data_IF_093377254677
#
_entry.id   IF_093377254677
#
_cell.length_a   1.000
_cell.length_b   1.000
_cell.length_c   1.000
_cell.angle_alpha   90.00
_cell.angle_beta   90.00
_cell.angle_gamma   90.00
#
_symmetry.space_group_name_H-M   'P 1'
#
loop_
_entity.id
_entity.type
_entity.pdbx_description
1 polymer ?
#
# COMPACT_ATOMS: atom_id res chain seq x y z
N UNK A 1 -34.89 -37.89 19.05
CA UNK A 1 -33.75 -38.37 18.22
C UNK A 1 -33.90 -37.12 17.28
N UNK A 2 -32.75 -36.04 17.16
CA UNK A 2 -32.54 -34.98 16.40
C UNK A 2 -31.36 -35.24 15.06
N UNK A 3 -32.70 -35.26 14.00
CA UNK A 3 -31.70 -35.31 12.51
C UNK A 3 -30.92 -33.82 11.62
N UNK A 4 -29.23 -34.24 12.09
CA UNK A 4 -29.13 -33.27 11.89
C UNK A 4 -29.26 -32.84 10.08
N UNK A 5 -29.45 -31.82 9.80
CA UNK A 5 -30.12 -31.57 8.30
C UNK A 5 -28.51 -30.88 7.89
N UNK A 6 -28.02 -32.26 7.26
CA UNK A 6 -26.52 -31.92 5.98
C UNK A 6 -27.24 -30.68 5.21
N UNK A 7 -26.43 -29.61 5.38
CA UNK A 7 -26.31 -28.16 4.85
C UNK A 7 -26.32 -28.76 2.92
N UNK A 8 -26.59 -29.04 2.07
CA UNK A 8 -26.39 -28.77 1.09
C UNK A 8 -25.35 -28.12 0.69
N UNK A 9 -25.26 -28.67 -0.62
CA UNK A 9 -23.69 -27.66 -1.58
C UNK A 9 -24.96 -26.40 -1.53
N UNK A 10 -23.96 -25.19 -1.29
CA UNK A 10 -24.33 -23.83 -1.83
C UNK A 10 -24.84 -23.88 -3.38
N UNK A 11 -25.76 -23.27 -3.46
CA UNK A 11 -26.16 -22.66 -4.96
C UNK A 11 -25.63 -22.57 -6.41
N UNK A 12 -24.44 -22.82 -6.70
CA UNK A 12 -23.45 -22.31 -7.64
C UNK A 12 -24.42 -21.88 -9.44
N UNK A 13 -25.62 -22.32 -9.25
CA UNK A 13 -26.42 -21.56 -10.56
C UNK A 13 -26.37 -19.98 -10.89
N UNK A 14 -25.53 -19.13 -9.73
CA UNK A 14 -25.23 -17.89 -10.34
C UNK A 14 -23.83 -17.52 -10.49
N UNK A 15 -23.21 -18.08 -10.80
CA UNK A 15 -21.72 -18.26 -11.27
C UNK A 15 -21.75 -18.42 -12.66
N UNK A 16 -21.21 -17.03 -13.30
CA UNK A 16 -21.15 -16.87 -14.57
C UNK A 16 -19.41 -17.40 -14.60
N UNK A 17 -20.31 -18.65 -15.67
CA UNK A 17 -19.37 -19.34 -16.27
C UNK A 17 -18.15 -18.96 -17.66
N UNK A 18 -18.95 -18.02 -18.26
CA UNK A 18 -18.15 -17.83 -19.61
C UNK A 18 -17.74 -16.31 -19.01
N UNK A 19 -17.19 -15.63 -18.57
CA UNK A 19 -16.38 -14.34 -18.26
C UNK A 19 -15.13 -14.33 -19.02
N UNK A 20 -15.20 -13.33 -20.39
CA UNK A 20 -13.99 -13.14 -21.25
C UNK A 20 -12.52 -13.22 -20.38
N UNK A 21 -11.39 -13.96 -20.70
CA UNK A 21 -10.55 -13.59 -20.03
C UNK A 21 -10.02 -12.40 -20.11
N UNK A 22 -10.03 -11.63 -21.24
CA UNK A 22 -9.84 -10.09 -21.90
C UNK A 22 -10.28 -9.10 -20.75
N UNK A 23 -11.36 -9.46 -20.37
CA UNK A 23 -11.79 -8.46 -19.53
C UNK A 23 -11.10 -8.02 -17.98
N UNK A 24 -10.60 -9.27 -17.59
CA UNK A 24 -9.33 -9.04 -16.61
C UNK A 24 -8.23 -8.27 -16.80
N UNK A 25 -7.54 -8.47 -18.11
CA UNK A 25 -6.37 -7.23 -18.71
C UNK A 25 -7.19 -5.77 -18.93
N UNK A 26 -8.07 -5.71 -19.82
CA UNK A 26 -8.75 -4.43 -19.54
C UNK A 26 -9.65 -3.72 -17.89
N UNK A 27 -9.40 -4.28 -17.28
CA UNK A 27 -9.86 -3.44 -15.85
C UNK A 27 -11.34 -3.56 -15.59
N UNK A 28 -11.87 -5.35 -16.05
CA UNK A 28 -13.25 -5.46 -15.67
C UNK A 28 -14.38 -4.24 -15.36
N UNK A 29 -14.43 -3.11 -15.70
CA UNK A 29 -15.87 -2.67 -15.66
C UNK A 29 -17.20 -3.12 -16.08
N UNK A 30 -17.56 -3.98 -15.27
CA UNK A 30 -18.87 -4.33 -14.61
C UNK A 30 -19.08 -4.75 -13.40
N UNK A 31 -19.58 -3.57 -12.17
CA UNK A 31 -20.10 -3.78 -11.21
C UNK A 31 -19.23 -3.29 -10.04
N UNK A 32 -18.21 -1.99 -10.50
CA UNK A 32 -17.60 -1.16 -9.48
C UNK A 32 -18.30 0.27 -9.36
N UNK A 33 -19.21 0.66 -8.85
CA UNK A 33 -19.24 1.74 -8.18
C UNK A 33 -18.08 2.38 -7.22
N UNK A 34 -17.16 1.67 -7.22
CA UNK A 34 -16.04 2.23 -6.50
C UNK A 34 -15.15 3.21 -7.43
N UNK A 35 -15.10 4.42 -6.89
CA UNK A 35 -13.77 5.55 -7.32
C UNK A 35 -12.49 4.53 -7.23
N UNK A 36 -11.71 3.67 -7.99
CA UNK A 36 -10.50 3.68 -8.04
C UNK A 36 -9.81 4.69 -8.36
N UNK A 37 -9.33 5.66 -7.83
CA UNK A 37 -8.22 6.76 -7.77
C UNK A 37 -7.20 6.10 -7.95
N UNK A 38 -7.27 6.64 -9.55
CA UNK A 38 -6.18 6.04 -10.50
C UNK A 38 -4.82 6.93 -9.58
N UNK A 39 -3.45 6.37 -8.90
CA UNK A 39 -2.75 7.14 -8.25
C UNK A 39 -1.69 7.15 -9.82
N UNK A 40 -2.07 8.54 -9.84
CA UNK A 40 -0.67 9.28 -11.15
C UNK A 40 0.39 8.82 -10.41
N UNK A 41 1.41 8.33 -11.12
CA UNK A 41 2.81 7.57 -10.77
C UNK A 41 3.16 8.80 -11.67
N UNK A 42 3.95 9.87 -10.79
CA UNK A 42 4.31 11.00 -10.57
C UNK A 42 5.84 10.39 -11.18
N UNK A 43 6.08 10.18 -12.72
CA UNK A 43 7.48 10.13 -13.07
C UNK A 43 8.00 11.02 -12.32
N UNK A 44 9.27 10.82 -11.67
CA UNK A 44 10.08 11.67 -11.39
C UNK A 44 11.32 11.59 -12.40
N UNK A 45 11.81 11.39 -13.23
CA UNK A 45 13.25 11.30 -13.62
C UNK A 45 14.18 12.01 -12.76
N UNK A 46 13.82 12.12 -11.59
CA UNK A 46 15.54 12.29 -10.98
C UNK A 46 16.67 11.10 -10.99
N UNK A 47 17.52 11.35 -11.53
CA UNK A 47 18.58 10.39 -11.08
C UNK A 47 18.58 9.89 -9.53
N UNK A 48 18.01 8.89 -9.02
CA UNK A 48 17.63 8.88 -7.19
C UNK A 48 19.01 7.85 -7.20
N UNK A 49 20.01 8.15 -6.48
CA UNK A 49 20.95 7.76 -5.62
C UNK A 49 20.69 6.70 -4.66
N UNK A 50 20.62 5.36 -4.64
CA UNK A 50 20.49 4.59 -3.49
C UNK A 50 21.69 4.66 -2.23
N UNK A 51 21.77 4.65 -1.29
CA UNK A 51 22.67 4.45 -0.47
C UNK A 51 22.11 4.08 0.82
N UNK A 52 22.85 2.71 1.04
CA UNK A 52 22.47 1.36 1.84
C UNK A 52 23.32 1.84 3.32
N UNK A 53 22.66 2.24 4.50
CA UNK A 53 23.42 2.69 5.86
C UNK A 53 23.17 1.25 6.48
N UNK A 54 24.33 1.11 7.51
CA UNK A 54 23.95 -0.34 8.48
C UNK A 54 23.52 1.16 9.96
N UNK A 55 22.65 0.62 10.37
CA UNK A 55 22.49 1.36 11.76
C UNK A 55 22.46 0.20 13.22
N UNK A 56 22.55 0.66 14.25
CA UNK A 56 22.44 0.00 15.59
C UNK A 56 21.01 0.13 15.53
N UNK A 57 20.85 -1.60 16.41
CA UNK A 57 19.30 -2.02 16.60
C UNK A 57 18.71 -0.96 17.12
N UNK A 58 18.86 -0.38 18.13
CA UNK A 58 18.21 0.89 18.91
C UNK A 58 17.74 2.03 17.69
N UNK A 59 18.42 2.35 16.86
CA UNK A 59 18.51 3.71 16.28
C UNK A 59 17.20 2.97 14.93
N UNK A 60 17.21 1.95 14.37
CA UNK A 60 16.38 1.58 13.77
C UNK A 60 14.64 1.41 14.49
N UNK A 61 15.02 0.93 15.24
CA UNK A 61 13.66 0.76 16.53
C UNK A 61 13.05 2.22 16.63
N UNK A 62 13.88 2.84 17.14
CA UNK A 62 13.68 4.40 17.30
C UNK A 62 12.87 5.10 16.11
N UNK A 63 13.54 5.13 14.57
CA UNK A 63 13.47 5.48 13.41
C UNK A 63 11.71 4.85 12.93
N UNK A 64 11.73 3.71 13.22
CA UNK A 64 10.38 3.02 12.79
C UNK A 64 9.55 3.59 13.92
N UNK A 65 9.49 3.86 15.17
CA UNK A 65 8.17 3.91 15.98
C UNK A 65 8.58 5.76 15.67
N UNK A 66 9.23 6.74 15.39
CA UNK A 66 8.91 7.92 15.00
C UNK A 66 7.97 8.00 14.36
N UNK A 67 8.56 7.19 12.77
CA UNK A 67 7.12 6.68 11.38
C UNK A 67 5.87 6.58 11.60
N UNK A 68 5.65 5.80 12.55
CA UNK A 68 4.15 5.53 13.45
C UNK A 68 3.88 6.36 14.25
N UNK A 69 4.49 7.20 14.95
CA UNK A 69 4.06 8.77 15.73
C UNK A 69 3.54 9.58 14.59
N UNK A 70 4.52 9.91 13.61
CA UNK A 70 4.01 11.33 12.97
C UNK A 70 2.86 10.33 11.46
N UNK A 71 3.17 9.86 11.36
CA UNK A 71 1.80 9.10 10.69
C UNK A 71 0.49 9.10 11.43
N UNK A 72 0.50 8.50 12.78
CA UNK A 72 -0.71 9.17 13.47
C UNK A 72 -1.44 10.81 13.70
N UNK A 73 0.00 11.17 14.02
CA UNK A 73 0.01 12.97 14.26
C UNK A 73 -0.71 13.73 12.81
N UNK A 74 0.37 13.38 11.55
CA UNK A 74 -0.16 13.69 10.17
C UNK A 74 -1.40 13.52 9.85
N UNK A 75 -1.92 12.44 10.49
CA UNK A 75 -3.00 11.46 9.60
C UNK A 75 -2.49 10.91 8.23
N UNK A 76 -1.36 10.83 7.67
CA UNK A 76 -1.24 10.40 6.59
C UNK A 76 0.29 9.69 6.64
N UNK A 77 0.22 8.33 6.13
CA UNK A 77 1.78 7.68 5.99
C UNK A 77 2.82 8.46 5.49
N UNK A 78 3.91 8.72 7.10
CA UNK A 78 4.84 9.08 6.78
C UNK A 78 6.00 7.92 7.04
N UNK A 79 7.21 7.81 5.93
CA UNK A 79 7.88 6.82 5.72
C UNK A 79 9.39 7.21 6.52
N UNK A 80 10.04 5.89 6.95
CA UNK A 80 11.46 6.37 7.49
C UNK A 80 12.39 6.88 6.93
N UNK A 81 11.84 6.80 5.66
CA UNK A 81 12.81 7.77 4.02
C UNK A 81 12.37 9.12 4.16
N UNK A 82 11.23 9.29 4.30
CA UNK A 82 10.93 10.83 4.53
C UNK A 82 11.83 11.53 5.66
N UNK A 83 11.65 10.87 7.17
CA UNK A 83 12.31 11.28 8.16
C UNK A 83 13.80 11.60 7.71
N UNK A 84 14.51 10.30 6.93
CA UNK A 84 15.82 10.65 7.25
C UNK A 84 16.41 11.70 6.23
N UNK A 85 15.59 11.65 5.09
CA UNK A 85 15.53 12.99 4.14
C UNK A 85 15.60 14.17 4.65
N UNK A 86 14.38 14.78 5.40
CA UNK A 86 13.95 15.26 6.32
C UNK A 86 15.30 16.06 7.14
N UNK A 87 16.05 15.42 8.28
CA UNK A 87 17.25 15.10 9.11
C UNK A 87 18.08 15.39 8.57
N UNK A 88 18.41 14.59 7.22
CA UNK A 88 19.75 14.75 5.99
C UNK A 88 19.93 16.35 5.35
N UNK A 89 18.81 16.64 5.23
CA UNK A 89 18.31 18.23 4.41
C UNK A 89 18.38 19.38 4.73
N UNK A 90 18.23 18.76 6.92
CA UNK A 90 17.84 20.26 7.62
C UNK A 90 19.65 20.19 7.93
N UNK A 91 20.65 18.68 8.47
CA UNK A 91 21.76 19.11 8.78
C UNK A 91 22.57 19.62 7.54
N UNK A 92 22.44 19.15 6.11
CA UNK A 92 23.67 19.62 5.06
C UNK A 92 22.98 20.77 4.88
N UNK A 93 21.83 21.37 4.81
CA UNK A 93 21.09 23.08 4.81
C UNK A 93 20.88 22.93 3.28
N UNK A 94 20.97 21.53 2.84
CA UNK A 94 20.53 21.48 1.39
C UNK A 94 19.47 21.97 1.24
N UNK A 95 18.88 23.31 0.54
CA UNK A 95 17.11 23.40 -0.05
C UNK A 95 17.02 22.41 -0.57
N UNK A 96 15.34 22.09 -1.22
CA UNK A 96 14.93 21.76 -1.95
C UNK A 96 14.68 22.41 -2.92
#
# INVERSE_FOLDING_TARGET
MSNSKIRGKPDVSNFQKNRNPDNFLKGGQEGSEGKFEVYEKKQKNSATIQKLFRFPPELATALRDDSADRSRIENRRVTETEILIEILTSHYKTRK
#
